data_IF_838923353579
#
_entry.id   IF_838923353579
#
_cell.length_a   1.000
_cell.length_b   1.000
_cell.length_c   1.000
_cell.angle_alpha   90.00
_cell.angle_beta   90.00
_cell.angle_gamma   90.00
#
_symmetry.space_group_name_H-M   'P 1'
#
loop_
_entity.id
_entity.type
_entity.pdbx_description
1 polymer ?
#
# COMPACT_ATOMS: atom_id res chain seq x y z
N UNK A 1 -59.85 34.13 -34.25
CA UNK A 1 -59.00 34.32 -32.88
C UNK A 1 -57.79 34.75 -33.02
N UNK A 2 -57.28 36.05 -33.03
CA UNK A 2 -55.81 35.67 -33.07
C UNK A 2 -55.19 36.45 -32.37
N UNK A 3 -54.44 35.45 -31.45
CA UNK A 3 -53.37 35.59 -30.64
C UNK A 3 -52.60 36.82 -30.46
N UNK A 4 -52.70 37.93 -30.35
CA UNK A 4 -51.80 39.39 -30.17
C UNK A 4 -50.63 39.13 -29.05
N UNK A 5 -49.65 38.45 -29.87
CA UNK A 5 -48.03 38.06 -28.98
C UNK A 5 -47.49 39.82 -29.32
N UNK A 6 -47.48 39.85 -27.27
CA UNK A 6 -47.15 40.87 -27.18
C UNK A 6 -45.80 40.99 -27.42
N UNK A 7 -44.88 42.07 -28.39
CA UNK A 7 -43.77 42.11 -28.86
C UNK A 7 -42.77 42.48 -27.42
N UNK A 8 -42.12 42.21 -26.73
CA UNK A 8 -41.03 42.50 -25.56
C UNK A 8 -40.26 43.10 -25.95
N UNK A 9 -40.41 44.63 -25.71
CA UNK A 9 -38.95 45.88 -25.98
C UNK A 9 -37.54 45.50 -25.90
N UNK A 10 -37.12 45.59 -26.76
CA UNK A 10 -35.83 45.32 -27.22
C UNK A 10 -34.85 45.11 -25.83
N UNK A 11 -34.65 46.28 -25.34
CA UNK A 11 -34.22 46.48 -23.84
C UNK A 11 -34.94 44.83 -22.88
N UNK A 12 -35.43 44.91 -22.67
CA UNK A 12 -36.27 43.68 -22.26
C UNK A 12 -35.54 41.83 -22.28
N UNK A 13 -35.35 41.82 -24.08
CA UNK A 13 -35.22 41.07 -24.85
C UNK A 13 -33.28 40.36 -24.33
N UNK A 14 -32.85 42.03 -24.45
CA UNK A 14 -31.14 42.50 -24.27
C UNK A 14 -30.93 41.88 -22.34
N UNK A 15 -31.78 42.42 -21.25
CA UNK A 15 -31.49 41.73 -20.33
C UNK A 15 -31.71 40.42 -20.02
N UNK A 16 -32.69 39.77 -20.79
CA UNK A 16 -33.11 38.39 -20.50
C UNK A 16 -31.72 37.38 -20.75
N UNK A 17 -31.46 38.30 -22.26
CA UNK A 17 -30.01 37.41 -23.09
C UNK A 17 -28.85 37.51 -21.93
N UNK A 18 -29.09 38.64 -21.29
CA UNK A 18 -27.39 38.93 -20.40
C UNK A 18 -27.51 38.56 -18.87
N UNK A 19 -28.21 38.10 -18.69
CA UNK A 19 -29.03 37.07 -17.39
C UNK A 19 -28.68 35.55 -17.50
N UNK A 20 -29.00 35.61 -18.67
CA UNK A 20 -28.30 34.01 -19.24
C UNK A 20 -27.24 33.09 -19.17
N UNK A 21 -26.41 34.58 -20.14
CA UNK A 21 -25.09 34.46 -20.02
C UNK A 21 -24.49 34.31 -19.02
N UNK A 22 -24.75 35.26 -18.11
CA UNK A 22 -24.27 35.32 -16.42
C UNK A 22 -24.85 34.38 -15.70
N UNK A 23 -25.99 33.56 -15.50
CA UNK A 23 -26.14 32.03 -15.39
C UNK A 23 -25.68 31.10 -15.56
N UNK A 24 -25.17 31.10 -17.32
CA UNK A 24 -24.33 30.07 -18.06
C UNK A 24 -22.97 30.12 -17.26
N UNK A 25 -22.64 31.50 -17.32
CA UNK A 25 -21.24 31.17 -16.50
C UNK A 25 -21.02 30.90 -15.72
N UNK A 26 -21.95 31.05 -14.21
CA UNK A 26 -21.76 30.84 -13.22
C UNK A 26 -22.11 29.18 -12.36
N UNK A 27 -22.82 28.49 -13.46
CA UNK A 27 -23.33 27.21 -13.80
C UNK A 27 -21.61 26.47 -13.94
N UNK A 28 -21.23 26.92 -15.09
CA UNK A 28 -20.13 26.83 -15.68
C UNK A 28 -18.94 26.65 -14.76
N UNK A 29 -18.47 27.69 -13.86
CA UNK A 29 -18.01 28.22 -13.05
C UNK A 29 -17.90 27.16 -11.91
N UNK A 30 -19.09 26.94 -11.25
CA UNK A 30 -19.57 26.25 -10.43
C UNK A 30 -19.10 24.70 -10.28
N UNK A 31 -19.55 23.90 -11.61
CA UNK A 31 -19.23 22.41 -12.03
C UNK A 31 -18.02 22.66 -12.09
N UNK A 32 -16.87 23.36 -12.69
CA UNK A 32 -15.54 23.58 -12.55
C UNK A 32 -14.41 23.34 -11.46
N UNK A 33 -15.18 24.36 -10.34
CA UNK A 33 -14.79 23.93 -8.89
C UNK A 33 -14.76 23.04 -8.46
N UNK A 34 -16.59 22.52 -8.29
CA UNK A 34 -16.54 21.16 -7.75
C UNK A 34 -15.70 19.73 -8.30
N UNK A 35 -15.64 19.63 -9.72
CA UNK A 35 -14.56 18.68 -10.49
C UNK A 35 -13.40 18.76 -9.84
N UNK A 36 -12.87 19.80 -9.80
CA UNK A 36 -11.30 20.01 -9.17
C UNK A 36 -11.32 19.69 -7.92
N UNK A 37 -12.16 19.66 -6.83
CA UNK A 37 -12.21 19.38 -5.38
C UNK A 37 -12.44 17.64 -5.50
N UNK A 38 -13.53 17.49 -5.94
CA UNK A 38 -13.70 16.01 -6.25
C UNK A 38 -12.46 14.56 -6.89
N UNK A 39 -12.14 15.88 -7.91
CA UNK A 39 -10.58 15.19 -8.61
C UNK A 39 -9.39 15.10 -7.47
N UNK A 40 -8.89 16.75 -7.06
CA UNK A 40 -7.76 16.34 -5.93
C UNK A 40 -8.18 15.44 -4.74
N UNK A 41 -9.42 15.46 -4.00
CA UNK A 41 -10.08 14.32 -3.25
C UNK A 41 -9.84 13.08 -3.57
N UNK A 42 -10.33 12.63 -5.14
CA UNK A 42 -9.97 11.30 -4.88
C UNK A 42 -8.11 11.34 -5.37
N UNK A 43 -7.73 12.25 -5.64
CA UNK A 43 -6.18 12.00 -6.43
C UNK A 43 -4.85 11.92 -4.60
N UNK A 44 -5.85 12.44 -3.85
CA UNK A 44 -5.05 12.76 -2.71
C UNK A 44 -5.68 11.20 -2.12
N UNK A 45 -6.78 10.75 -1.93
CA UNK A 45 -7.12 9.30 -1.34
C UNK A 45 -6.48 8.21 -2.36
N UNK A 46 -6.13 8.25 -3.40
CA UNK A 46 -5.58 6.83 -3.90
C UNK A 46 -3.65 7.37 -4.05
N UNK A 47 -3.43 8.48 -3.56
CA UNK A 47 -2.33 8.61 -3.15
C UNK A 47 -1.67 8.21 -1.32
N UNK A 48 -2.53 8.84 -0.85
CA UNK A 48 -2.42 8.27 0.31
C UNK A 48 -2.59 6.32 0.76
N UNK A 49 -3.46 6.19 -0.29
CA UNK A 49 -3.91 4.39 -0.44
C UNK A 49 -2.19 3.77 -0.54
N UNK A 50 -1.90 4.07 -1.75
CA UNK A 50 -0.46 3.68 -2.40
C UNK A 50 0.39 3.84 -1.56
N UNK A 51 0.67 5.00 -0.86
CA UNK A 51 1.71 5.34 0.05
C UNK A 51 1.31 4.45 1.30
N UNK A 52 0.41 4.10 2.39
CA UNK A 52 -0.24 3.41 2.74
C UNK A 52 0.17 1.39 2.12
N UNK A 53 -0.17 1.54 1.27
CA UNK A 53 -0.07 -0.29 0.81
C UNK A 53 2.17 -0.40 0.82
N UNK A 54 2.57 0.54 0.20
CA UNK A 54 4.09 0.79 0.22
C UNK A 54 4.85 0.53 1.65
N UNK A 55 4.13 1.81 2.24
CA UNK A 55 4.57 1.51 3.56
C UNK A 55 4.33 -0.36 4.35
N UNK A 56 3.33 -0.99 4.13
CA UNK A 56 3.48 -2.17 4.26
C UNK A 56 4.24 -3.32 3.94
N UNK A 57 4.52 -2.93 2.90
CA UNK A 57 5.39 -3.41 1.69
C UNK A 57 7.19 -3.28 2.33
N UNK A 58 7.38 -2.04 2.50
CA UNK A 58 8.40 -1.52 3.28
C UNK A 58 9.01 -1.99 4.69
N UNK A 59 8.08 -2.16 5.49
CA UNK A 59 7.63 -2.66 7.11
C UNK A 59 8.19 -4.36 7.32
N UNK A 60 7.57 -4.90 5.93
CA UNK A 60 8.14 -6.57 5.45
C UNK A 60 9.20 -6.47 5.21
N UNK A 61 9.65 -5.73 4.14
CA UNK A 61 11.24 -5.83 3.72
C UNK A 61 12.44 -5.34 4.72
N UNK A 62 12.03 -4.02 5.87
CA UNK A 62 12.67 -3.84 7.08
C UNK A 62 13.11 -4.99 8.24
N UNK A 63 11.92 -5.60 8.48
CA UNK A 63 11.46 -7.07 9.42
C UNK A 63 12.53 -8.01 8.46
N UNK A 64 12.68 -8.08 7.32
CA UNK A 64 13.63 -9.48 6.90
C UNK A 64 14.46 -9.33 7.14
N UNK A 65 15.35 -7.58 6.90
CA UNK A 65 16.70 -7.70 6.87
C UNK A 65 17.00 -7.02 8.49
N UNK A 66 16.64 -6.56 8.98
CA UNK A 66 17.22 -6.84 10.07
C UNK A 66 16.82 -8.43 10.98
N UNK A 67 16.20 -9.37 10.54
CA UNK A 67 16.41 -10.76 10.96
C UNK A 67 17.78 -11.28 9.92
N UNK A 68 17.90 -10.85 8.77
CA UNK A 68 19.18 -11.06 8.32
C UNK A 68 20.40 -10.65 9.26
N UNK A 69 20.53 -9.37 9.41
CA UNK A 69 21.29 -8.87 10.22
C UNK A 69 21.67 -9.83 11.57
N UNK A 70 20.57 -10.04 12.23
CA UNK A 70 20.43 -10.60 13.25
C UNK A 70 21.32 -11.84 13.36
N UNK A 71 21.05 -12.87 12.47
CA UNK A 71 21.97 -14.15 11.43
C UNK A 71 23.30 -13.31 11.82
N UNK A 72 23.51 -12.85 11.09
CA UNK A 72 25.04 -12.61 10.67
C UNK A 72 25.66 -12.20 12.07
N UNK A 73 24.84 -11.48 12.36
CA UNK A 73 25.41 -10.46 14.14
C UNK A 73 25.59 -11.56 14.77
N UNK A 74 24.56 -12.56 14.86
CA UNK A 74 24.86 -13.71 16.20
C UNK A 74 26.36 -14.81 15.58
N UNK A 75 26.00 -14.93 14.24
CA UNK A 75 27.30 -16.15 13.90
C UNK A 75 28.66 -15.28 14.22
N UNK A 76 29.00 -13.24 14.33
CA UNK A 76 29.66 -12.83 14.48
C UNK A 76 30.01 -12.85 15.94
N UNK A 77 29.39 -13.48 16.56
CA UNK A 77 29.34 -13.10 18.01
C UNK A 77 29.22 -11.76 18.68
N UNK A 78 28.48 -10.94 17.70
CA UNK A 78 28.54 -9.43 18.11
C UNK A 78 26.89 -8.98 19.38
N UNK A 79 26.24 -9.95 18.97
CA UNK A 79 24.82 -10.30 19.49
C UNK A 79 24.25 -11.52 20.69
N UNK A 80 23.70 -11.72 21.44
CA UNK A 80 24.00 -12.98 22.17
C UNK A 80 22.40 -12.96 21.78
N UNK A 81 22.22 -14.37 21.81
CA UNK A 81 21.02 -15.32 21.27
C UNK A 81 19.75 -15.13 21.56
N UNK A 82 19.53 -14.98 23.15
CA UNK A 82 18.41 -14.48 24.02
C UNK A 82 17.56 -12.82 22.92
N UNK A 83 18.69 -12.12 22.61
CA UNK A 83 18.41 -10.72 22.54
C UNK A 83 17.37 -11.06 20.94
N UNK A 84 18.09 -11.47 20.08
CA UNK A 84 18.01 -11.88 18.58
C UNK A 84 16.77 -12.53 18.67
N UNK A 85 16.51 -13.85 19.30
CA UNK A 85 14.94 -14.55 19.89
C UNK A 85 13.94 -13.85 20.12
N UNK A 86 14.32 -12.79 20.97
CA UNK A 86 13.25 -11.63 21.94
C UNK A 86 12.64 -11.09 20.34
N UNK A 87 14.10 -10.42 19.89
CA UNK A 87 13.41 -9.82 18.16
C UNK A 87 12.28 -10.74 17.26
N UNK A 88 13.39 -11.68 16.75
CA UNK A 88 12.29 -12.75 16.00
C UNK A 88 11.18 -12.71 16.10
N UNK A 89 10.34 -13.09 17.84
CA UNK A 89 9.75 -13.65 17.93
C UNK A 89 8.58 -12.13 17.67
N UNK A 90 9.07 -10.76 17.56
CA UNK A 90 8.42 -10.06 17.40
C UNK A 90 8.57 -9.60 15.81
N UNK A 91 9.35 -9.53 15.51
CA UNK A 91 9.47 -9.72 13.64
C UNK A 91 8.44 -10.61 12.80
N UNK A 92 8.29 -11.99 12.76
CA UNK A 92 7.68 -12.39 12.36
C UNK A 92 6.29 -12.28 12.37
N UNK A 93 5.35 -12.25 13.47
CA UNK A 93 4.01 -11.46 13.76
C UNK A 93 3.86 -10.07 12.96
N UNK A 94 5.20 -9.45 13.03
CA UNK A 94 4.96 -8.07 11.92
C UNK A 94 4.99 -7.94 10.77
N UNK A 95 5.26 -8.91 10.19
CA UNK A 95 5.48 -9.11 8.65
C UNK A 95 4.35 -9.51 8.38
N UNK A 96 3.87 -10.92 9.40
CA UNK A 96 2.20 -11.27 8.51
C UNK A 96 1.73 -10.25 8.87
N UNK A 97 1.36 -9.39 9.89
CA UNK A 97 -0.31 -8.65 10.13
C UNK A 97 0.53 -7.26 9.33
N UNK A 98 1.54 -6.87 8.45
CA UNK A 98 1.77 -5.96 7.33
C UNK A 98 1.40 -6.91 6.37
N UNK A 99 1.79 -8.06 6.23
CA UNK A 99 0.94 -8.58 4.47
C UNK A 99 -0.47 -8.90 4.56
N UNK A 100 -1.06 -9.23 5.83
CA UNK A 100 -2.32 -9.23 5.86
C UNK A 100 -2.94 -7.94 5.59
N UNK A 101 -2.56 -7.26 5.63
CA UNK A 101 -3.06 -5.72 6.26
C UNK A 101 -2.94 -5.06 4.50
N UNK A 102 -1.54 -5.54 3.98
CA UNK A 102 -1.57 -5.05 2.71
C UNK A 102 -2.59 -5.90 1.54
N UNK A 103 -2.44 -7.36 1.68
CA UNK A 103 -4.02 -7.74 0.75
C UNK A 103 -5.28 -7.60 1.34
N UNK A 104 -5.63 -7.00 2.38
CA UNK A 104 -7.05 -6.32 2.57
C UNK A 104 -7.46 -5.20 1.77
N UNK A 105 -6.19 -4.28 1.86
CA UNK A 105 -6.39 -3.12 1.11
C UNK A 105 -5.92 -3.26 0.29
N UNK A 106 -5.19 -3.92 -1.05
CA UNK A 106 -5.15 -3.83 -2.20
C UNK A 106 -6.47 -4.51 -3.19
N UNK A 107 -6.66 -3.25 -3.56
CA UNK A 107 -8.00 -3.25 -4.66
C UNK A 107 -7.86 -4.71 -5.25
N UNK A 108 -8.82 -4.94 -5.65
CA UNK A 108 -8.93 -6.39 -6.52
C UNK A 108 -9.12 -6.21 -7.91
N UNK A 109 -10.32 -5.47 -8.01
CA UNK A 109 -10.30 -4.97 -9.13
C UNK A 109 -9.56 -3.90 -10.10
N UNK A 110 -8.56 -3.80 -9.40
CA UNK A 110 -7.47 -2.85 -10.43
C UNK A 110 -6.39 -3.53 -10.89
N UNK A 111 -5.94 -4.76 -10.60
CA UNK A 111 -4.88 -5.56 -10.57
C UNK A 111 -5.05 -6.17 -11.63
N UNK A 112 -3.82 -5.49 -12.59
CA UNK A 112 -3.05 -6.59 -13.34
C UNK A 112 -2.62 -7.51 -13.05
N UNK A 113 -2.68 -8.81 -14.56
CA UNK A 113 -1.89 -10.23 -14.13
C UNK A 113 -0.88 -10.13 -13.62
N UNK A 114 0.12 -9.25 -13.84
CA UNK A 114 1.71 -9.04 -13.10
C UNK A 114 1.77 -8.87 -11.90
N UNK A 115 0.70 -8.03 -11.02
CA UNK A 115 0.85 -7.69 -9.41
C UNK A 115 0.22 -9.11 -9.14
N UNK A 116 -0.57 -9.68 -9.58
CA UNK A 116 -1.58 -10.14 -8.62
C UNK A 116 -0.38 -11.40 -9.05
N UNK A 117 0.48 -12.06 -10.29
CA UNK A 117 1.64 -12.93 -10.25
C UNK A 117 2.84 -12.66 -8.66
N UNK A 118 2.66 -11.38 -8.59
CA UNK A 118 4.01 -10.71 -7.69
C UNK A 118 3.16 -10.96 -6.08
N UNK A 119 1.82 -10.86 -6.04
CA UNK A 119 1.34 -11.10 -4.77
C UNK A 119 1.33 -12.57 -4.41
N UNK A 120 0.88 -13.47 -5.55
CA UNK A 120 1.10 -15.23 -5.35
C UNK A 120 2.84 -15.17 -4.79
N UNK A 121 3.50 -15.21 -5.88
CA UNK A 121 4.96 -15.39 -5.18
C UNK A 121 5.31 -15.13 -3.90
N UNK A 122 5.10 -13.43 -3.49
CA UNK A 122 5.08 -13.43 -2.19
C UNK A 122 4.54 -14.30 -0.95
N UNK A 123 2.93 -14.43 -1.54
CA UNK A 123 2.08 -15.12 -0.77
C UNK A 123 2.85 -16.00 -0.03
N UNK A 124 3.33 -17.04 -1.41
CA UNK A 124 3.32 -18.53 -0.99
C UNK A 124 5.21 -18.26 -0.52
N UNK A 125 6.11 -17.29 -0.39
CA UNK A 125 7.56 -17.18 0.17
C UNK A 125 7.33 -16.59 1.70
N UNK A 126 6.22 -16.20 2.15
CA UNK A 126 6.21 -15.70 3.26
C UNK A 126 4.92 -16.65 4.18
N UNK A 127 4.26 -17.25 3.66
CA UNK A 127 3.94 -18.48 3.96
C UNK A 127 4.68 -19.62 4.22
N UNK A 128 5.28 -20.39 3.07
CA UNK A 128 6.38 -21.45 3.22
C UNK A 128 7.53 -21.01 4.28
N UNK A 129 7.80 -19.55 4.43
CA UNK A 129 8.97 -19.61 5.71
C UNK A 129 8.23 -19.86 7.03
N UNK A 130 6.93 -20.19 7.23
CA UNK A 130 7.12 -20.61 8.37
C UNK A 130 8.18 -21.96 9.04
N UNK A 131 8.30 -22.35 8.37
CA UNK A 131 8.89 -23.75 8.25
C UNK A 131 10.59 -23.08 8.95
N UNK A 132 11.20 -22.35 8.10
CA UNK A 132 12.63 -21.29 8.21
C UNK A 132 12.24 -20.38 9.73
N UNK A 133 11.72 -19.94 10.12
CA UNK A 133 11.84 -19.30 11.36
C UNK A 133 11.19 -20.03 12.46
N UNK A 134 10.31 -21.19 11.92
CA UNK A 134 10.86 -22.24 13.72
C UNK A 134 12.17 -23.13 13.81
N UNK A 135 12.57 -23.54 12.86
CA UNK A 135 14.35 -23.73 12.83
C UNK A 135 15.40 -22.37 13.33
N UNK A 136 14.91 -21.60 13.09
CA UNK A 136 15.57 -20.56 13.43
C UNK A 136 15.31 -20.47 15.14
N UNK A 137 14.45 -20.05 15.39
CA UNK A 137 13.74 -19.92 16.93
C UNK A 137 14.91 -20.95 17.83
N UNK A 138 14.52 -22.37 17.16
CA UNK A 138 15.10 -23.68 17.93
C UNK A 138 16.91 -23.54 17.71
N UNK A 139 17.28 -22.76 16.72
CA UNK A 139 18.95 -22.90 16.50
C UNK A 139 19.50 -21.44 17.74
N UNK A 140 18.65 -20.44 18.20
CA UNK A 140 19.00 -19.49 18.52
C UNK A 140 18.30 -19.65 20.12
N UNK A 141 17.84 -21.22 20.48
CA UNK A 141 17.42 -21.50 21.73
C UNK A 141 18.41 -22.37 22.59
N UNK A 142 19.27 -23.10 21.58
CA UNK A 142 20.30 -24.26 21.53
C UNK A 142 21.65 -23.31 21.78
N UNK A 143 21.64 -22.15 21.34
CA UNK A 143 22.73 -20.75 21.01
C UNK A 143 23.75 -21.28 19.54
N UNK A 144 22.98 -22.45 18.71
CA UNK A 144 24.08 -23.13 17.79
C UNK A 144 24.22 -22.37 16.49
N UNK A 145 25.31 -21.49 16.57
CA UNK A 145 25.91 -20.47 15.49
C UNK A 145 25.42 -21.69 14.12
N UNK A 146 26.26 -22.78 14.05
CA UNK A 146 26.34 -23.84 13.19
C UNK A 146 24.84 -24.08 12.16
N UNK A 147 24.02 -24.26 13.23
CA UNK A 147 22.29 -24.31 12.93
C UNK A 147 21.94 -22.68 12.13
N UNK A 148 22.16 -21.91 12.44
CA UNK A 148 22.10 -20.64 12.17
C UNK A 148 22.47 -20.07 10.79
N UNK A 149 23.75 -20.49 10.69
CA UNK A 149 24.94 -20.42 9.60
C UNK A 149 24.17 -21.33 8.76
N UNK A 150 23.83 -22.59 8.64
CA UNK A 150 23.32 -23.73 7.80
C UNK A 150 21.45 -23.35 7.20
N UNK A 151 20.66 -22.26 8.59
CA UNK A 151 19.45 -21.83 8.16
C UNK A 151 19.84 -20.53 7.19
N UNK A 152 21.03 -19.65 7.23
CA UNK A 152 21.01 -18.50 6.40
C UNK A 152 21.58 -18.92 4.71
N UNK A 153 22.47 -20.24 4.81
CA UNK A 153 22.92 -20.32 3.42
C UNK A 153 22.09 -21.24 2.92
N UNK A 154 21.43 -22.47 3.47
CA UNK A 154 20.99 -23.22 2.40
C UNK A 154 19.07 -23.05 2.88
N UNK A 155 18.39 -22.04 3.76
CA UNK A 155 17.03 -22.37 4.18
C UNK A 155 17.10 -21.02 3.58
N UNK A 156 17.64 -19.78 3.77
CA UNK A 156 17.13 -18.32 3.25
C UNK A 156 15.76 -18.40 2.49
N UNK A 157 14.81 -18.02 2.76
CA UNK A 157 13.72 -17.93 1.52
C UNK A 157 14.45 -17.17 0.50
N UNK A 158 13.86 -17.07 -0.13
CA UNK A 158 14.08 -16.17 -1.77
C UNK A 158 13.01 -15.17 -1.38
N UNK A 159 13.43 -13.86 -1.29
CA UNK A 159 12.48 -13.07 -0.93
C UNK A 159 12.88 -11.89 -2.11
N UNK A 160 13.02 -12.21 -3.11
CA UNK A 160 13.27 -10.82 -3.86
C UNK A 160 12.01 -9.38 -4.25
N UNK A 161 12.46 -8.55 -3.35
CA UNK A 161 11.72 -7.29 -4.06
C UNK A 161 11.92 -6.77 -5.12
N UNK A 162 11.50 -7.32 -5.91
CA UNK A 162 11.67 -6.94 -7.56
C UNK A 162 10.22 -6.00 -7.94
#
# INVERSE_FOLDING_TARGET
>A
MKRKGRKLSMKVKTLIGMSCVICFTLLSAGFGIYGQVVNERALTSVYEEQMYLKAQLDSISFELRDIAYRMLSFMSEQTPAPGNLNRLKESVPTIKRAWQTYLSKVDKSSKTPEVNKSIDKISKVLIGSDSFFKKLIEAYRKESRDDVFSLFEDDWPEIEFG
#
